data_IF_656106357069
#
_entry.id   IF_656106357069
#
_cell.length_a   1.000
_cell.length_b   1.000
_cell.length_c   1.000
_cell.angle_alpha   90.00
_cell.angle_beta   90.00
_cell.angle_gamma   90.00
#
_symmetry.space_group_name_H-M   'P 1'
#
loop_
_entity.id
_entity.type
_entity.pdbx_description
1 polymer ?
#
# COMPACT_ATOMS: atom_id res chain seq x y z
N UNK A 1 -10.77 11.15 10.41
CA UNK A 1 -10.67 9.59 10.34
C UNK A 1 -9.69 9.07 11.22
N UNK A 2 -9.40 9.03 12.24
CA UNK A 2 -8.97 8.75 13.41
C UNK A 2 -8.50 6.82 13.23
N UNK A 3 -7.01 6.84 12.48
CA UNK A 3 -6.95 5.45 12.88
C UNK A 3 -6.33 4.82 14.34
N UNK A 4 -7.06 3.99 14.82
CA UNK A 4 -7.08 3.46 15.99
C UNK A 4 -5.88 2.70 16.09
N UNK A 5 -4.62 2.90 17.29
CA UNK A 5 -3.89 1.83 16.96
C UNK A 5 -4.46 0.65 17.74
N UNK A 6 -4.46 -0.57 16.60
CA UNK A 6 -4.82 -1.90 17.03
C UNK A 6 -3.82 -2.22 18.00
N UNK A 7 -4.07 -2.69 19.22
CA UNK A 7 -3.15 -2.85 20.81
C UNK A 7 -1.98 -3.94 20.07
N UNK A 8 -0.97 -3.48 20.00
CA UNK A 8 0.56 -4.94 20.46
C UNK A 8 0.27 -5.39 21.79
N UNK A 9 0.51 -6.45 21.62
CA UNK A 9 0.86 -7.49 22.88
C UNK A 9 1.61 -6.75 24.05
N UNK A 10 1.42 -6.92 25.24
CA UNK A 10 1.25 -6.86 26.21
C UNK A 10 2.18 -5.79 26.97
N UNK A 11 3.35 -6.39 25.92
CA UNK A 11 5.14 -5.72 26.42
C UNK A 11 5.48 -4.69 25.15
N UNK A 12 4.41 -4.50 24.74
CA UNK A 12 5.11 -3.36 23.63
C UNK A 12 6.05 -3.59 22.27
N UNK A 13 5.78 -5.38 21.93
CA UNK A 13 6.86 -5.72 21.52
C UNK A 13 5.31 -5.70 19.80
N UNK A 14 5.87 -5.75 18.64
CA UNK A 14 5.48 -5.79 17.39
C UNK A 14 5.20 -6.98 16.86
N UNK A 15 3.98 -7.35 16.72
CA UNK A 15 3.43 -8.57 16.21
C UNK A 15 3.22 -8.68 15.07
N UNK A 16 3.44 -9.34 14.13
CA UNK A 16 2.97 -8.98 12.45
C UNK A 16 1.89 -10.15 12.84
N UNK A 17 0.75 -9.48 12.93
CA UNK A 17 -0.26 -9.73 12.21
C UNK A 17 -0.34 -10.18 10.84
N UNK A 18 -0.88 -10.98 10.09
CA UNK A 18 -0.58 -10.77 8.24
C UNK A 18 -1.08 -9.96 7.76
N UNK A 19 -2.26 -9.03 8.57
CA UNK A 19 -2.95 -7.89 7.91
C UNK A 19 -2.08 -6.79 7.89
N UNK A 20 -1.44 -6.76 9.07
CA UNK A 20 -0.84 -5.63 9.47
C UNK A 20 0.56 -5.55 8.21
N UNK A 21 1.32 -7.18 8.12
CA UNK A 21 2.20 -6.59 6.87
C UNK A 21 1.96 -6.35 5.96
N UNK A 22 0.42 -6.45 5.49
CA UNK A 22 0.09 -6.13 4.18
C UNK A 22 -0.05 -4.64 3.78
N UNK A 23 -0.49 -3.84 4.53
CA UNK A 23 -0.94 -2.84 5.04
C UNK A 23 0.94 -2.27 5.07
N UNK A 24 1.56 -2.40 6.06
CA UNK A 24 2.85 -2.09 5.96
C UNK A 24 3.59 -2.24 4.75
N UNK A 25 3.37 -3.24 4.34
CA UNK A 25 4.50 -3.59 2.57
C UNK A 25 3.52 -2.44 1.41
N UNK A 26 2.27 -2.74 1.97
CA UNK A 26 1.86 -1.56 0.93
C UNK A 26 2.25 -0.06 0.69
N UNK A 27 2.29 -0.18 1.85
CA UNK A 27 2.97 1.80 2.12
C UNK A 27 3.90 1.85 1.61
N UNK A 28 5.04 0.85 2.20
CA UNK A 28 6.21 0.71 1.65
C UNK A 28 6.15 1.00 -0.30
N UNK A 29 5.29 0.29 -0.76
CA UNK A 29 5.26 0.54 -2.30
C UNK A 29 4.72 1.88 -2.54
N UNK A 30 4.30 2.56 -2.03
CA UNK A 30 4.03 3.19 -2.14
C UNK A 30 4.56 4.90 -1.99
N UNK A 31 5.43 4.70 -1.14
CA UNK A 31 6.54 5.63 -0.63
C UNK A 31 7.46 5.94 -1.89
N UNK A 32 7.54 4.76 -3.02
CA UNK A 32 8.20 5.03 -4.28
C UNK A 32 7.75 5.84 -5.12
N UNK A 33 6.49 6.22 -4.52
CA UNK A 33 5.19 7.81 -5.45
C UNK A 33 6.08 9.07 -5.07
N UNK A 34 6.98 9.25 -5.85
CA UNK A 34 6.99 10.67 -5.74
C UNK A 34 6.15 11.94 -5.02
N UNK A 35 5.12 11.52 -5.67
CA UNK A 35 3.21 12.66 -5.96
C UNK A 35 3.12 12.26 -4.26
N UNK A 36 3.10 11.09 -4.00
CA UNK A 36 2.89 10.46 -2.21
C UNK A 36 3.57 11.47 -1.59
N UNK A 37 4.91 11.51 -1.45
CA UNK A 37 6.01 12.10 -0.52
C UNK A 37 5.24 13.09 0.24
N UNK A 38 5.06 14.45 -0.64
CA UNK A 38 4.66 15.62 -0.05
C UNK A 38 2.93 15.79 -0.32
N UNK A 39 2.09 15.78 0.59
CA UNK A 39 0.68 15.90 0.71
C UNK A 39 0.73 17.43 0.29
N UNK A 40 0.45 17.56 -1.21
CA UNK A 40 0.07 18.94 -1.18
C UNK A 40 -1.41 19.38 -1.93
N UNK A 41 -2.18 17.95 -1.67
CA UNK A 41 -3.72 18.10 -1.93
C UNK A 41 -4.53 19.07 -0.99
N UNK A 42 -5.16 19.61 -1.68
CA UNK A 42 -6.34 20.83 -0.98
C UNK A 42 -7.34 19.83 -0.23
N UNK A 43 -7.79 19.01 -0.83
CA UNK A 43 -8.93 18.43 -0.41
C UNK A 43 -8.33 16.79 0.56
N UNK A 44 -8.93 16.12 1.51
CA UNK A 44 -8.83 14.77 1.56
C UNK A 44 -9.63 13.51 0.08
N UNK A 45 -10.37 14.09 -0.20
CA UNK A 45 -11.09 13.44 -1.56
C UNK A 45 -9.87 13.11 -2.62
N UNK A 46 -9.28 14.04 -2.66
CA UNK A 46 -8.10 14.11 -3.83
C UNK A 46 -6.75 13.26 -3.18
N UNK A 47 -6.51 13.73 -1.95
CA UNK A 47 -5.66 12.67 -1.72
C UNK A 47 -5.61 10.94 -1.74
N UNK A 48 -7.10 10.83 -1.69
CA UNK A 48 -7.64 9.00 -1.13
C UNK A 48 -7.45 8.94 -3.06
N UNK A 49 -7.93 9.83 -4.00
CA UNK A 49 -7.54 9.31 -5.11
C UNK A 49 -6.72 8.81 -5.72
N UNK A 50 -5.40 9.69 -5.15
CA UNK A 50 -3.89 9.53 -5.59
C UNK A 50 -3.71 8.60 -4.99
N UNK A 51 -3.80 7.62 -3.99
CA UNK A 51 -3.54 6.90 -3.00
C UNK A 51 -4.10 5.88 -3.76
N UNK A 52 -5.10 5.36 -4.04
CA UNK A 52 -6.28 4.69 -5.08
C UNK A 52 -5.73 4.37 -6.50
N UNK A 53 -5.13 5.75 -7.24
CA UNK A 53 -4.63 5.53 -8.52
C UNK A 53 -3.52 4.47 -8.16
N UNK A 54 -2.77 5.08 -7.38
CA UNK A 54 -1.10 4.36 -7.08
C UNK A 54 -1.31 3.01 -6.87
N UNK A 55 -2.46 2.17 -5.95
CA UNK A 55 -2.53 0.98 -5.53
C UNK A 55 -2.95 0.12 -6.97
N UNK A 56 -3.86 0.63 -7.62
CA UNK A 56 -4.31 -0.07 -8.94
C UNK A 56 -3.46 0.00 -9.74
N UNK A 57 -2.57 1.06 -10.03
CA UNK A 57 -1.29 0.75 -11.17
C UNK A 57 -0.20 -0.03 -10.67
N UNK A 58 -0.02 -0.42 -9.33
CA UNK A 58 0.70 -0.89 -8.97
C UNK A 58 0.39 -2.63 -8.69
N UNK A 59 -1.16 -3.01 -8.60
CA UNK A 59 -1.47 -4.24 -8.73
C UNK A 59 -1.50 -4.39 -10.36
N UNK A 60 -1.63 -3.69 -11.19
CA UNK A 60 -1.73 -3.80 -12.99
C UNK A 60 -0.63 -4.26 -13.18
N UNK A 61 0.55 -3.70 -12.94
CA UNK A 61 1.61 -4.33 -13.22
C UNK A 61 2.54 -5.83 -12.52
N UNK A 62 2.22 -6.31 -11.36
CA UNK A 62 2.14 -6.88 -10.38
C UNK A 62 1.09 -8.21 -11.40
N UNK A 63 0.09 -7.98 -12.03
CA UNK A 63 -1.22 -8.81 -12.73
C UNK A 63 -0.07 -9.36 -14.15
N UNK A 64 0.25 -8.28 -14.74
CA UNK A 64 0.65 -8.05 -15.81
C UNK A 64 2.07 -9.08 -15.88
N UNK A 65 2.91 -9.26 -14.55
CA UNK A 65 4.47 -10.12 -14.40
C UNK A 65 3.68 -11.70 -13.96
N UNK A 66 2.40 -11.47 -13.91
CA UNK A 66 1.87 -13.08 -13.13
C UNK A 66 1.19 -13.78 -14.24
N UNK A 67 0.65 -13.59 -15.20
CA UNK A 67 0.89 -13.89 -16.37
C UNK A 67 2.42 -15.08 -16.74
N UNK A 68 1.16 -15.98 -16.60
CA UNK A 68 2.80 -17.32 -16.96
C UNK A 68 2.66 -17.15 -18.48
N UNK A 69 4.01 -16.45 -18.83
CA UNK A 69 4.60 -17.05 -19.94
C UNK A 69 4.16 -18.34 -20.59
N UNK A 70 3.21 -18.15 -21.03
CA UNK A 70 3.16 -19.56 -21.90
C UNK A 70 4.15 -19.92 -22.80
N UNK A 71 4.15 -20.92 -22.33
CA UNK A 71 5.89 -21.71 -23.38
C UNK A 71 5.73 -21.02 -24.31
N UNK A 72 6.31 -20.07 -25.02
CA UNK A 72 6.68 -20.35 -26.31
C UNK A 72 7.95 -20.95 -26.65
N UNK A 73 7.22 -22.43 -26.80
CA UNK A 73 8.51 -23.49 -27.56
C UNK A 73 8.65 -23.29 -29.06
#
# INVERSE_FOLDING_TARGET
MTVQPIARDRDGVFIPTEIAWVVERSFSWISCYRRLKTIVERTEEHLVAFVQIAFISILSRRLKGLTPQAGGR
#
